data_IF_158890708998
#
_entry.id   IF_158890708998
#
_cell.length_a   1.000
_cell.length_b   1.000
_cell.length_c   1.000
_cell.angle_alpha   90.00
_cell.angle_beta   90.00
_cell.angle_gamma   90.00
#
_symmetry.space_group_name_H-M   'P 1'
#
loop_
_entity.id
_entity.type
_entity.pdbx_description
1 polymer ?
#
# COMPACT_ATOMS: atom_id res chain seq x y z
N UNK A 1 -9.29 -16.62 19.57
CA UNK A 1 -8.27 -16.47 18.45
C UNK A 1 -8.17 -14.83 18.86
N UNK A 2 -6.56 -14.41 18.93
CA UNK A 2 -6.35 -13.06 19.17
C UNK A 2 -6.74 -12.41 18.11
N UNK A 3 -7.34 -11.08 18.06
CA UNK A 3 -7.38 -9.82 17.39
C UNK A 3 -5.90 -9.47 17.55
N UNK A 4 -5.19 -8.86 16.63
CA UNK A 4 -4.33 -8.13 16.51
C UNK A 4 -4.67 -6.74 15.96
N UNK A 5 -5.31 -5.72 16.52
CA UNK A 5 -5.94 -4.80 16.16
C UNK A 5 -4.64 -3.88 15.36
N UNK A 6 -3.54 -4.04 15.63
CA UNK A 6 -2.53 -3.80 14.27
C UNK A 6 -1.30 -4.49 14.31
N UNK A 7 -0.65 -4.45 13.18
CA UNK A 7 0.45 -5.07 12.58
C UNK A 7 1.45 -4.06 12.77
N UNK A 8 3.03 -4.38 13.05
CA UNK A 8 3.65 -3.48 13.03
C UNK A 8 5.18 -4.05 12.57
N UNK A 9 5.64 -4.44 11.23
CA UNK A 9 7.13 -4.70 10.69
C UNK A 9 8.41 -3.96 10.71
N UNK A 10 9.01 -4.56 11.57
CA UNK A 10 10.21 -3.83 11.23
C UNK A 10 11.92 -4.51 11.09
N UNK A 11 12.25 -4.90 10.09
CA UNK A 11 13.17 -5.16 9.75
C UNK A 11 13.55 -5.88 8.77
N UNK A 12 14.69 -6.77 7.73
CA UNK A 12 15.19 -6.80 6.76
C UNK A 12 14.09 -8.10 6.48
N UNK A 13 12.88 -7.86 5.43
CA UNK A 13 12.34 -8.89 4.66
C UNK A 13 12.78 -8.85 3.12
N UNK A 14 12.40 -9.96 2.30
CA UNK A 14 12.53 -9.90 0.99
C UNK A 14 11.53 -10.00 0.32
N UNK A 15 10.22 -10.23 1.52
CA UNK A 15 8.62 -10.22 0.98
C UNK A 15 7.73 -9.93 2.28
N UNK A 16 6.73 -9.10 2.32
CA UNK A 16 5.69 -9.56 2.58
C UNK A 16 4.26 -10.13 2.13
N UNK A 17 3.91 -11.05 2.75
CA UNK A 17 2.63 -11.55 2.31
C UNK A 17 1.84 -11.70 3.58
N UNK A 18 0.72 -10.71 3.43
CA UNK A 18 -0.21 -10.70 4.29
C UNK A 18 -1.75 -11.54 3.88
N UNK A 19 -2.61 -12.26 4.38
CA UNK A 19 -3.91 -12.84 3.90
C UNK A 19 -4.80 -12.67 4.95
N UNK A 20 -4.67 -12.03 5.83
CA UNK A 20 -5.95 -12.19 7.17
C UNK A 20 -5.96 -10.70 7.24
N UNK A 21 -7.33 -10.37 7.47
CA UNK A 21 -7.96 -8.66 8.52
C UNK A 21 -6.98 -8.13 9.47
N UNK A 22 -6.44 -6.97 9.09
CA UNK A 22 -5.69 -6.39 10.12
C UNK A 22 -6.42 -4.87 10.11
N UNK A 23 -6.82 -4.85 11.04
CA UNK A 23 -7.30 -3.20 10.84
C UNK A 23 -6.27 -2.35 10.58
N UNK A 24 -5.59 -2.37 11.15
CA UNK A 24 -4.23 -1.55 10.81
C UNK A 24 -2.88 -1.63 10.72
N UNK A 25 -2.29 -1.69 9.14
CA UNK A 25 -1.01 -2.12 9.46
C UNK A 25 0.04 -0.68 9.38
N UNK A 26 1.25 -1.05 10.12
CA UNK A 26 2.25 0.01 9.96
C UNK A 26 3.75 -0.47 9.31
N UNK A 27 4.71 -0.06 8.47
CA UNK A 27 5.93 -0.61 8.07
C UNK A 27 6.61 0.65 7.63
N UNK A 28 7.88 0.63 8.04
CA UNK A 28 8.76 1.68 8.30
C UNK A 28 9.85 1.21 7.91
N UNK A 29 10.38 0.26 6.32
CA UNK A 29 11.73 -0.22 6.23
C UNK A 29 11.81 0.08 4.87
N UNK A 30 12.56 -0.89 4.04
CA UNK A 30 12.57 -1.09 2.52
C UNK A 30 12.45 -2.77 2.39
N UNK A 31 11.53 -2.89 1.15
CA UNK A 31 11.28 -4.06 0.97
C UNK A 31 11.15 -4.14 -0.43
N UNK A 32 11.63 -5.40 -1.16
CA UNK A 32 11.49 -5.68 -2.57
C UNK A 32 10.24 -6.03 -3.38
N UNK A 33 9.53 -6.44 -2.09
CA UNK A 33 7.65 -7.07 -2.70
C UNK A 33 7.34 -6.80 -1.46
N UNK A 34 6.26 -6.29 -1.80
CA UNK A 34 4.80 -6.10 -0.80
C UNK A 34 3.71 -6.70 -1.38
N UNK A 35 2.93 -7.87 -1.20
CA UNK A 35 1.48 -8.20 -1.19
C UNK A 35 0.49 -8.16 -0.27
N UNK A 36 -0.65 -6.83 -0.05
CA UNK A 36 -1.66 -7.57 0.53
C UNK A 36 -3.01 -7.99 -0.02
N UNK A 37 -3.42 -9.00 0.02
CA UNK A 37 -4.97 -9.35 -0.62
C UNK A 37 -6.33 -9.30 0.54
N UNK A 38 -6.44 -8.72 1.43
CA UNK A 38 -7.13 -8.37 2.11
C UNK A 38 -7.49 -6.80 2.59
N UNK A 39 -8.47 -6.78 3.53
CA UNK A 39 -9.27 -5.42 3.83
C UNK A 39 -8.46 -4.75 4.90
N UNK A 40 -8.28 -3.66 4.79
CA UNK A 40 -7.78 -3.05 6.05
C UNK A 40 -8.29 -1.68 6.22
N UNK A 41 -8.41 -1.39 7.47
CA UNK A 41 -8.99 0.22 7.89
C UNK A 41 -7.86 1.57 7.73
N UNK A 42 -6.72 1.27 7.81
CA UNK A 42 -5.28 2.27 7.72
C UNK A 42 -4.57 1.44 7.81
N UNK A 43 -3.24 2.12 6.54
CA UNK A 43 -1.97 1.55 6.13
C UNK A 43 -1.30 2.94 6.02
N UNK A 44 -0.13 2.57 6.75
CA UNK A 44 1.01 3.24 6.82
C UNK A 44 2.55 2.71 6.19
N UNK A 45 2.94 2.85 5.02
CA UNK A 45 3.98 2.53 4.79
C UNK A 45 5.40 3.25 3.99
N UNK A 46 6.29 3.29 4.60
CA UNK A 46 7.34 4.33 4.55
C UNK A 46 8.58 3.38 4.42
N UNK A 47 9.01 3.67 3.09
CA UNK A 47 10.42 3.02 2.64
C UNK A 47 9.85 2.87 1.27
N UNK A 48 11.15 2.05 0.67
CA UNK A 48 11.37 1.99 -0.55
C UNK A 48 11.36 0.38 -1.18
N UNK A 49 10.21 0.16 -2.58
CA UNK A 49 9.89 -1.13 -2.72
C UNK A 49 9.89 -0.86 -3.89
N UNK A 50 10.52 -2.21 -4.48
CA UNK A 50 10.00 -2.16 -6.06
C UNK A 50 8.88 -2.47 -6.13
N UNK A 51 8.43 -3.14 -5.62
CA UNK A 51 6.41 -3.91 -6.32
C UNK A 51 6.15 -3.93 -4.76
N UNK A 52 5.01 -2.88 -5.13
CA UNK A 52 3.41 -3.03 -4.34
C UNK A 52 2.43 -3.33 -4.93
N UNK A 53 1.86 -4.14 -4.37
CA UNK A 53 0.77 -4.63 -5.06
C UNK A 53 -0.52 -5.04 -3.59
N UNK A 54 -2.21 -4.35 -3.94
CA UNK A 54 -2.68 -4.14 -2.92
C UNK A 54 -4.10 -4.11 -3.45
N UNK A 55 -5.12 -5.54 -2.84
CA UNK A 55 -6.11 -5.65 -3.37
C UNK A 55 -6.83 -6.08 -1.94
N UNK A 56 -8.37 -5.29 -2.35
CA UNK A 56 -9.04 -5.20 -1.59
C UNK A 56 -9.67 -4.19 -1.09
N UNK A 57 -10.26 -3.47 0.53
CA UNK A 57 -10.83 -2.69 0.59
C UNK A 57 -9.92 -1.76 1.68
N UNK A 58 -9.56 -0.26 1.44
CA UNK A 58 -8.69 0.30 2.04
C UNK A 58 -8.78 1.37 2.36
N UNK A 59 -9.55 2.00 3.30
CA UNK A 59 -10.23 3.35 3.54
C UNK A 59 -9.51 4.32 3.51
N UNK A 60 -8.45 3.88 4.53
CA UNK A 60 -7.06 5.15 4.48
C UNK A 60 -5.69 4.81 4.07
N UNK A 61 -5.31 5.44 3.35
CA UNK A 61 -3.56 5.00 3.02
C UNK A 61 -2.73 5.77 2.86
N UNK A 62 -1.87 5.70 3.67
CA UNK A 62 -0.31 6.58 3.19
C UNK A 62 0.54 6.00 2.84
N UNK A 63 1.31 6.18 1.94
CA UNK A 63 2.36 5.94 1.15
C UNK A 63 3.64 6.45 0.72
N UNK A 64 4.76 6.82 1.64
CA UNK A 64 6.16 7.38 1.29
C UNK A 64 7.49 6.58 1.04
N UNK A 65 7.83 7.40 0.17
CA UNK A 65 9.17 6.50 -0.63
C UNK A 65 9.21 6.13 -1.74
N UNK A 66 9.80 5.46 -2.64
CA UNK A 66 9.83 5.20 -3.57
C UNK A 66 9.46 3.46 -4.33
N UNK A 67 8.96 3.63 -5.15
CA UNK A 67 7.90 2.04 -5.56
C UNK A 67 7.66 2.73 -6.55
N UNK A 68 8.42 2.40 -7.54
CA UNK A 68 9.02 1.67 -9.33
C UNK A 68 7.58 1.41 -9.94
N UNK A 69 6.71 -0.13 -9.19
CA UNK A 69 5.95 -0.40 -9.48
C UNK A 69 4.67 -0.61 -8.40
N UNK A 70 3.16 0.43 -8.75
CA UNK A 70 2.26 0.12 -7.57
C UNK A 70 1.23 0.11 -8.66
N UNK A 71 0.51 -1.34 -7.93
CA UNK A 71 -0.93 -1.76 -8.33
C UNK A 71 -1.57 -1.97 -6.62
N UNK A 72 -2.91 -0.85 -7.46
CA UNK A 72 -3.54 -0.51 -6.17
C UNK A 72 -5.29 -1.37 -7.42
N UNK A 73 -6.07 -2.23 -6.38
CA UNK A 73 -6.97 -2.99 -7.13
C UNK A 73 -8.61 -3.16 -5.74
N UNK A 74 -9.54 -2.32 -5.97
CA UNK A 74 -10.56 -2.11 -4.67
C UNK A 74 -11.14 -0.67 -4.52
N UNK A 75 -11.53 -0.96 -3.15
CA UNK A 75 -11.84 0.67 -3.07
C UNK A 75 -11.31 1.33 -1.85
N UNK A 76 -10.52 2.20 -2.46
CA UNK A 76 -9.65 3.10 -1.55
C UNK A 76 -10.28 4.71 -1.38
N UNK A 77 -11.09 5.21 -0.32
CA UNK A 77 -11.90 6.30 -0.05
C UNK A 77 -10.92 7.40 0.14
N UNK A 78 -9.86 7.28 0.74
CA UNK A 78 -8.41 8.21 0.85
C UNK A 78 -7.20 7.60 0.87
N UNK A 79 -6.45 8.05 -0.17
CA UNK A 79 -5.07 7.82 -0.79
C UNK A 79 -4.66 8.87 -0.76
N UNK A 80 -2.86 8.70 0.08
CA UNK A 80 -2.08 9.98 -0.17
C UNK A 80 -0.96 9.27 -0.76
N UNK A 81 -0.12 9.34 -2.08
CA UNK A 81 0.83 8.81 -2.18
C UNK A 81 1.80 10.02 -2.31
N UNK A 82 3.06 9.85 -1.91
CA UNK A 82 3.87 11.27 -1.56
C UNK A 82 5.36 10.05 -2.41
N UNK A 83 5.27 9.86 -3.54
CA UNK A 83 6.44 8.83 -4.08
C UNK A 83 6.60 8.59 -5.07
N UNK A 84 7.71 8.45 -5.74
CA UNK A 84 8.54 8.58 -7.52
C UNK A 84 7.95 6.61 -7.88
N UNK A 85 7.33 6.82 -8.72
CA UNK A 85 6.68 5.87 -9.73
C UNK A 85 6.53 5.58 -11.03
N UNK A 86 7.62 4.30 -11.53
CA UNK A 86 8.09 3.99 -13.33
C UNK A 86 6.28 3.87 -13.60
N UNK A 87 5.48 2.89 -12.96
CA UNK A 87 4.35 2.61 -13.18
C UNK A 87 3.04 2.79 -12.29
N UNK A 88 2.20 3.13 -12.49
CA UNK A 88 1.07 3.08 -11.19
C UNK A 88 -0.16 2.67 -12.00
N UNK A 89 -0.79 1.63 -11.33
CA UNK A 89 -2.07 1.12 -12.11
C UNK A 89 -3.15 1.29 -10.74
N UNK A 90 -4.03 1.93 -11.01
CA UNK A 90 -5.43 2.40 -10.33
C UNK A 90 -6.58 1.51 -10.81
N UNK A 91 -7.15 0.83 -10.26
CA UNK A 91 -8.10 0.40 -10.70
C UNK A 91 -9.20 -0.27 -9.22
N UNK A 92 -10.58 1.03 -9.67
CA UNK A 92 -11.46 0.89 -8.81
C UNK A 92 -12.05 2.46 -8.14
N UNK A 93 -12.43 2.02 -6.88
CA UNK A 93 -12.71 3.79 -6.70
C UNK A 93 -12.01 4.46 -5.57
N UNK A 94 -11.48 5.42 -6.18
CA UNK A 94 -10.60 6.45 -5.65
C UNK A 94 -11.11 7.85 -5.42
N UNK A 95 -12.40 8.12 -4.41
CA UNK A 95 -12.89 9.30 -4.31
C UNK A 95 -12.11 10.74 -3.63
N UNK A 96 -10.94 10.25 -2.98
CA UNK A 96 -9.84 11.33 -2.87
C UNK A 96 -8.99 10.71 -2.71
N UNK A 97 -7.86 11.24 -4.04
CA UNK A 97 -6.53 10.58 -4.35
C UNK A 97 -5.18 11.96 -4.30
N UNK A 98 -4.89 11.84 -3.76
CA UNK A 98 -3.56 12.65 -4.11
C UNK A 98 -2.05 12.20 -4.17
N UNK A 99 -1.80 12.71 -4.97
CA UNK A 99 -0.32 12.11 -5.96
C UNK A 99 0.57 13.42 -5.66
N UNK A 100 1.77 13.34 -5.12
CA UNK A 100 2.92 13.97 -4.90
C UNK A 100 4.04 13.24 -5.16
N UNK A 101 5.21 13.17 -6.16
CA UNK A 101 6.00 12.86 -6.92
C UNK A 101 5.94 12.84 -8.17
N UNK A 102 6.57 12.03 -9.05
CA UNK A 102 6.57 11.51 -10.51
C UNK A 102 6.23 10.13 -10.75
N UNK A 103 5.11 9.54 -11.56
CA UNK A 103 4.10 8.72 -12.02
C UNK A 103 4.01 8.80 -13.52
N UNK A 104 4.13 7.27 -13.96
CA UNK A 104 3.35 6.70 -14.93
C UNK A 104 1.91 6.43 -15.04
N UNK A 105 0.69 7.15 -14.33
CA UNK A 105 -0.39 6.88 -13.84
C UNK A 105 -1.08 6.03 -15.15
N UNK A 106 -1.85 4.82 -15.05
CA UNK A 106 -2.42 4.19 -15.91
C UNK A 106 -3.78 4.17 -14.86
N UNK A 107 -4.88 4.73 -14.91
CA UNK A 107 -6.52 4.21 -14.07
C UNK A 107 -7.32 3.87 -15.16
N UNK A 108 -8.09 3.12 -14.49
CA UNK A 108 -9.78 2.44 -15.13
C UNK A 108 -10.77 2.41 -14.45
#
# INVERSE_FOLDING_TARGET
MGDFPTMILMGDFITILLMRDVPTMLLMEDFPTMLLMRDFTTILLVGDFTTMILMGDFPTMLVIGDFPNMLLMGDFPTVLLMTDSTTMLLMGDFPTLLLMGTFQLCSS
#
